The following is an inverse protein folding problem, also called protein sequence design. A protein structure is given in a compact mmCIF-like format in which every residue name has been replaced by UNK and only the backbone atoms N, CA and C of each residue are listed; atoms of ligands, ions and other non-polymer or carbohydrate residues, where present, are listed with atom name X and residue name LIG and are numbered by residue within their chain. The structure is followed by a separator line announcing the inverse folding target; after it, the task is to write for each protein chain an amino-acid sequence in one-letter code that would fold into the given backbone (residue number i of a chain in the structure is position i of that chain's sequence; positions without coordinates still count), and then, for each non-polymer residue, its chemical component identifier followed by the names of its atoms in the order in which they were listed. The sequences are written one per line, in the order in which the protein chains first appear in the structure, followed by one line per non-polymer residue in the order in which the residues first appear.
data_IF_136656377208
#
_entry.id   IF_136656377208
#
_cell.length_a   1.000
_cell.length_b   1.000
_cell.length_c   1.000
_cell.angle_alpha   90.00
_cell.angle_beta   90.00
_cell.angle_gamma   90.00
#
_symmetry.space_group_name_H-M   'P 1'
#
loop_
_entity.id
_entity.type
_entity.pdbx_description
1 polymer ?
#
# COMPACT_ATOMS: atom_id res chain seq x y z
N UNK A 1 -2.07 -40.23 -9.56
CA UNK A 1 -3.28 -38.99 -9.93
C UNK A 1 -2.09 -37.82 -9.86
N UNK A 2 -2.03 -36.98 -10.62
CA UNK A 2 -1.23 -35.87 -10.63
C UNK A 2 -1.62 -35.10 -9.27
N UNK A 3 -1.28 -34.42 -8.24
CA UNK A 3 -1.74 -34.01 -7.18
C UNK A 3 -2.12 -32.18 -7.81
N UNK A 4 -3.09 -31.32 -7.33
CA UNK A 4 -2.78 -30.21 -7.96
C UNK A 4 -1.89 -29.38 -7.23
N UNK A 5 -1.44 -28.55 -8.16
CA UNK A 5 -0.71 -27.43 -7.79
C UNK A 5 -1.07 -26.28 -7.33
N UNK A 6 -1.41 -25.87 -6.28
CA UNK A 6 -1.25 -24.72 -5.39
C UNK A 6 -0.33 -23.62 -5.46
N UNK A 7 -0.71 -22.49 -5.73
CA UNK A 7 0.35 -20.99 -6.02
C UNK A 7 -0.06 -20.23 -5.22
N UNK A 8 1.02 -19.37 -4.34
CA UNK A 8 0.59 -18.59 -3.75
C UNK A 8 0.62 -17.06 -5.01
N UNK A 9 -0.87 -16.37 -4.78
CA UNK A 9 -0.80 -15.15 -5.03
C UNK A 9 -0.84 -14.43 -3.91
N UNK A 10 0.53 -13.25 -3.96
CA UNK A 10 0.39 -12.15 -3.21
C UNK A 10 -0.51 -10.78 -3.44
N UNK A 11 -1.43 -10.54 -2.91
CA UNK A 11 -1.98 -9.21 -3.50
C UNK A 11 -1.19 -7.78 -2.04
N UNK A 12 -0.36 -7.42 -2.67
CA UNK A 12 0.18 -6.88 -1.84
C UNK A 12 0.71 -5.50 -2.56
N UNK A 13 0.52 -4.20 -1.96
CA UNK A 13 1.04 -2.98 -2.75
C UNK A 13 2.43 -2.76 -1.65
N UNK A 14 3.17 -2.27 -1.83
CA UNK A 14 4.82 -2.04 -1.44
C UNK A 14 4.90 -0.48 -1.62
N UNK A 15 5.43 0.01 -0.24
CA UNK A 15 5.48 0.61 0.76
C UNK A 15 5.85 2.59 -0.49
N UNK A 16 4.87 3.23 -0.46
CA UNK A 16 4.86 4.26 -1.19
C UNK A 16 4.61 5.63 -0.32
N UNK A 17 5.34 6.47 -0.90
CA UNK A 17 4.51 7.69 -0.72
C UNK A 17 3.54 8.79 -1.60
N UNK A 18 2.15 9.40 -1.33
CA UNK A 18 1.52 9.64 -2.33
C UNK A 18 2.14 11.66 -2.69
N UNK A 19 2.29 11.85 -3.63
CA UNK A 19 3.11 13.50 -3.99
C UNK A 19 2.08 13.58 -5.13
N UNK A 20 1.92 15.11 -5.10
CA UNK A 20 1.17 16.46 -6.05
C UNK A 20 2.27 16.89 -6.50
N UNK A 21 2.03 17.43 -7.84
CA UNK A 21 3.29 18.12 -8.01
C UNK A 21 4.31 17.43 -9.40
N UNK A 22 5.03 17.80 -9.96
CA UNK A 22 6.08 17.59 -10.66
C UNK A 22 7.55 17.93 -10.48
N UNK A 23 8.49 16.99 -10.83
CA UNK A 23 10.13 17.80 -10.87
C UNK A 23 10.26 17.96 -9.49
N UNK A 24 10.75 19.47 -9.20
CA UNK A 24 11.15 19.70 -8.16
C UNK A 24 10.08 21.00 -7.21
N UNK A 25 8.69 20.60 -7.67
CA UNK A 25 7.48 20.58 -7.11
C UNK A 25 6.82 19.47 -6.62
N UNK A 26 7.36 18.35 -6.28
CA UNK A 26 6.43 17.36 -5.39
C UNK A 26 6.58 17.41 -4.12
N UNK A 27 4.99 17.73 -3.63
CA UNK A 27 4.68 17.95 -2.06
C UNK A 27 3.99 16.48 -2.01
N UNK A 28 4.40 15.87 -0.91
CA UNK A 28 3.82 14.91 -0.08
C UNK A 28 2.23 15.61 0.11
N UNK A 29 0.89 14.20 -0.25
CA UNK A 29 -0.47 14.71 -0.13
C UNK A 29 -0.92 13.41 1.01
N UNK A 30 -1.86 14.31 1.34
CA UNK A 30 -3.20 13.17 2.00
C UNK A 30 -3.67 12.61 1.07
N UNK A 31 -4.02 10.80 1.55
CA UNK A 31 -4.69 10.21 0.88
C UNK A 31 -6.29 9.63 1.80
N UNK A 32 -6.95 9.18 0.98
CA UNK A 32 -8.42 8.95 1.83
C UNK A 32 -8.73 7.96 1.13
N UNK A 33 -8.78 6.84 1.55
CA UNK A 33 -9.66 5.62 1.16
C UNK A 33 -10.79 5.23 1.67
N UNK A 34 -12.07 4.44 1.02
CA UNK A 34 -12.93 3.50 1.13
C UNK A 34 -13.08 2.52 0.91
N UNK A 35 -13.44 1.27 1.98
CA UNK A 35 -13.31 -0.30 2.10
C UNK A 35 -14.40 -0.58 1.98
N UNK A 36 -14.89 -1.73 0.74
CA UNK A 36 -16.04 -2.41 0.84
C UNK A 36 -15.75 -3.82 0.54
N UNK A 37 -15.89 -4.83 1.20
CA UNK A 37 -15.86 -6.19 1.03
C UNK A 37 -17.25 -6.65 0.05
N UNK A 38 -16.57 -7.81 -0.68
CA UNK A 38 -17.33 -8.36 -2.10
C UNK A 38 -17.99 -9.40 -1.37
N UNK A 39 -19.17 -9.51 -1.04
CA UNK A 39 -20.26 -10.58 -0.57
C UNK A 39 -20.69 -11.60 -1.29
N UNK A 40 -21.08 -11.12 -2.80
CA UNK A 40 -21.60 -12.51 -3.86
C UNK A 40 -22.94 -12.75 -3.73
N UNK A 41 -23.71 -11.94 -2.69
CA UNK A 41 -25.18 -11.80 -2.35
C UNK A 41 -25.08 -12.86 -1.00
N UNK A 42 -23.99 -13.34 -0.34
CA UNK A 42 -23.69 -13.98 0.94
C UNK A 42 -24.45 -12.77 2.25
N UNK A 43 -25.15 -13.55 3.14
CA UNK A 43 -25.35 -12.28 4.34
C UNK A 43 -24.35 -12.63 5.24
N UNK A 44 -23.49 -12.00 5.21
CA UNK A 44 -22.03 -12.31 6.32
C UNK A 44 -22.23 -11.97 7.44
N UNK A 45 -23.46 -11.91 8.17
CA UNK A 45 -23.46 -11.33 9.58
C UNK A 45 -23.35 -9.75 9.98
N UNK A 46 -23.69 -9.59 11.41
CA UNK A 46 -22.85 -8.24 11.78
C UNK A 46 -21.57 -7.05 11.79
N UNK A 47 -21.08 -8.21 11.64
CA UNK A 47 -19.11 -7.94 11.54
C UNK A 47 -18.64 -7.65 10.13
N UNK A 48 -18.10 -6.39 10.14
CA UNK A 48 -17.38 -6.33 8.66
C UNK A 48 -16.26 -7.14 8.38
N UNK A 49 -15.71 -7.59 7.30
CA UNK A 49 -14.59 -8.53 7.32
C UNK A 49 -13.10 -7.37 7.02
N UNK A 50 -11.83 -8.28 7.64
CA UNK A 50 -10.80 -7.64 7.37
C UNK A 50 -10.68 -7.23 5.95
N UNK A 51 -10.70 -6.14 5.35
CA UNK A 51 -10.09 -6.38 3.85
C UNK A 51 -8.53 -5.50 3.49
N UNK A 52 -8.10 -4.65 4.52
CA UNK A 52 -6.83 -5.00 4.31
C UNK A 52 -5.55 -4.90 5.36
N UNK A 53 -4.68 -5.19 5.84
CA UNK A 53 -3.52 -4.84 6.31
C UNK A 53 -2.76 -4.05 6.13
N UNK A 54 -2.33 -2.60 6.96
CA UNK A 54 -2.26 -1.69 6.49
C UNK A 54 -0.83 -1.10 7.90
N UNK A 55 0.53 -1.01 7.27
CA UNK A 55 1.34 -0.37 8.30
C UNK A 55 1.39 1.36 7.41
N UNK A 56 1.34 1.89 8.58
CA UNK A 56 1.46 3.55 8.71
C UNK A 56 2.65 4.02 8.99
N UNK A 57 3.13 5.12 8.64
CA UNK A 57 4.45 5.95 8.83
C UNK A 57 4.09 7.21 9.48
N UNK A 58 4.61 7.93 10.30
CA UNK A 58 4.33 9.44 10.84
C UNK A 58 5.21 9.89 9.47
N UNK A 59 4.86 11.43 9.29
CA UNK A 59 5.42 11.62 8.34
C UNK A 59 6.39 12.98 8.78
N UNK A 60 6.51 13.09 10.44
CA UNK A 60 7.82 13.38 10.78
C UNK A 60 8.72 12.81 10.80
N UNK A 61 9.11 11.44 10.25
CA UNK A 61 10.09 10.39 9.84
C UNK A 61 10.50 9.99 8.18
N UNK A 62 9.48 11.18 7.35
CA UNK A 62 9.40 10.85 6.03
C UNK A 62 11.22 11.04 5.34
N UNK A 63 11.98 11.69 6.32
CA UNK A 63 13.22 11.87 5.18
C UNK A 63 14.47 10.98 5.65
N UNK A 64 14.09 10.06 7.08
CA UNK A 64 14.71 8.88 7.31
C UNK A 64 13.94 7.78 7.25
N UNK A 65 12.75 7.18 6.67
CA UNK A 65 11.80 6.16 6.19
C UNK A 65 12.53 6.25 4.52
N UNK A 66 12.28 7.45 3.61
CA UNK A 66 13.03 7.69 2.47
C UNK A 66 14.07 7.01 1.96
N UNK A 67 15.08 7.55 3.15
CA UNK A 67 16.70 6.81 2.87
C UNK A 67 16.76 5.52 3.48
N UNK A 68 15.81 4.93 4.56
CA UNK A 68 16.03 4.00 5.53
C UNK A 68 15.13 2.80 3.90
N UNK A 69 14.04 3.11 3.30
CA UNK A 69 13.55 2.38 2.87
C UNK A 69 14.21 2.08 1.34
N UNK A 70 15.40 3.04 1.24
CA UNK A 70 15.16 3.57 -0.38
C UNK A 70 14.35 3.81 -1.82
N UNK A 71 13.34 4.77 -1.14
CA UNK A 71 12.37 5.46 -1.67
C UNK A 71 13.17 6.34 -2.92
N UNK A 72 12.69 5.86 -4.33
CA UNK A 72 12.79 6.65 -5.31
C UNK A 72 11.95 7.48 -5.57
N UNK A 73 11.64 8.75 -4.94
CA UNK A 73 10.75 9.44 -4.80
C UNK A 73 10.64 10.26 -6.50
N UNK A 74 11.85 9.85 -7.89
CA UNK A 74 11.42 10.02 -8.70
C UNK A 74 10.00 9.32 -9.84
N UNK A 75 10.24 7.93 -9.17
CA UNK A 75 9.79 7.48 -9.68
C UNK A 75 8.00 7.33 -8.57
N UNK A 76 7.07 6.44 -10.22
CA UNK A 76 5.77 6.68 -9.39
C UNK A 76 5.65 5.62 -8.32
N UNK A 77 4.21 5.78 -7.79
CA UNK A 77 3.82 4.79 -6.23
C UNK A 77 4.53 3.52 -6.54
N UNK A 78 4.34 2.49 -7.66
CA UNK A 78 4.19 1.49 -7.66
C UNK A 78 5.40 1.07 -7.67
N UNK A 79 6.59 2.22 -7.98
CA UNK A 79 8.30 1.67 -8.78
C UNK A 79 9.07 2.49 -7.47
N UNK A 80 8.48 2.75 -6.40
CA UNK A 80 9.29 3.80 -5.86
C UNK A 80 10.18 2.56 -4.75
N UNK A 81 9.61 1.63 -4.19
CA UNK A 81 10.35 0.95 -3.53
C UNK A 81 10.56 -0.83 -4.20
N UNK A 82 11.98 -1.23 -4.22
CA UNK A 82 12.33 -2.94 -4.40
C UNK A 82 11.52 -3.94 -3.63
N UNK A 83 11.65 -3.37 -2.42
CA UNK A 83 11.05 -4.52 -1.21
C UNK A 83 9.84 -4.40 -0.97
N UNK A 84 8.99 -5.56 -0.72
CA UNK A 84 7.49 -5.89 -0.52
C UNK A 84 7.03 -5.52 0.67
N UNK A 85 7.12 -4.01 1.49
CA UNK A 85 6.16 -3.47 2.47
C UNK A 85 5.36 -3.08 2.01
N UNK A 86 3.96 -3.76 2.87
CA UNK A 86 2.35 -3.52 2.92
C UNK A 86 2.26 -2.26 3.03
N UNK A 87 1.53 -1.79 1.97
CA UNK A 87 1.26 -0.06 1.98
C UNK A 87 0.15 0.25 2.61
N UNK A 88 0.23 1.76 2.76
CA UNK A 88 0.73 2.76 3.48
C UNK A 88 -0.06 4.14 3.50
N UNK A 89 0.09 5.03 4.10
CA UNK A 89 0.13 6.29 3.95
C UNK A 89 1.13 7.33 4.82
N UNK A 90 2.11 7.81 4.05
CA UNK A 90 3.00 8.47 5.17
C UNK A 90 1.78 10.05 5.68
N UNK A 91 1.25 9.82 6.79
CA UNK A 91 0.33 11.12 7.14
C UNK A 91 1.16 11.80 8.40
#
# INVERSE_FOLDING_TARGET
MSEAREHLFEDRTKAHADHVGAGLDRKTTAAVGILKAIHGGKNEGHINRITKDVVAFSAKYFDVLAEKLQLDLHEPPISQVKYCLVLLGIV
#
